data_IF_296784586672
#
_entry.id   IF_296784586672
#
_cell.length_a   1.000
_cell.length_b   1.000
_cell.length_c   1.000
_cell.angle_alpha   90.00
_cell.angle_beta   90.00
_cell.angle_gamma   90.00
#
_symmetry.space_group_name_H-M   'P 1'
#
loop_
_entity.id
_entity.type
_entity.pdbx_description
1 polymer ?
#
# COMPACT_ATOMS: atom_id res chain seq x y z
N UNK A 1 4.71 19.67 -64.68
CA UNK A 1 4.49 18.17 -64.02
C UNK A 1 5.78 18.61 -62.94
N UNK A 2 7.18 18.87 -63.08
CA UNK A 2 8.00 19.35 -61.98
C UNK A 2 7.93 19.86 -60.82
N UNK A 3 6.96 20.88 -60.76
CA UNK A 3 7.02 21.52 -59.66
C UNK A 3 5.45 21.47 -58.60
N UNK A 4 4.68 20.04 -59.26
CA UNK A 4 3.35 19.80 -58.42
C UNK A 4 3.93 18.82 -57.13
N UNK A 5 5.23 18.45 -57.32
CA UNK A 5 5.71 17.60 -55.77
C UNK A 5 6.01 17.97 -54.88
N UNK A 6 6.53 19.45 -54.82
CA UNK A 6 6.73 20.20 -53.25
C UNK A 6 5.72 20.84 -52.98
N UNK A 7 4.45 21.03 -53.85
CA UNK A 7 3.34 21.54 -53.31
C UNK A 7 2.32 20.32 -52.58
N UNK A 8 2.45 19.08 -53.35
CA UNK A 8 1.94 18.12 -52.31
C UNK A 8 2.31 18.05 -51.28
N UNK A 9 3.63 17.94 -50.70
CA UNK A 9 4.67 17.51 -49.62
C UNK A 9 4.07 18.50 -48.45
N UNK A 10 4.03 20.18 -49.41
CA UNK A 10 3.89 20.69 -48.02
C UNK A 10 2.48 20.59 -47.29
N UNK A 11 1.59 20.02 -47.93
CA UNK A 11 0.30 19.92 -48.17
C UNK A 11 -0.13 18.77 -46.67
N UNK A 12 1.07 17.96 -46.58
CA UNK A 12 1.24 16.57 -45.84
C UNK A 12 1.54 17.40 -44.72
N UNK A 13 2.38 18.20 -44.11
CA UNK A 13 2.56 18.87 -42.83
C UNK A 13 1.57 19.69 -41.97
N UNK A 14 0.45 19.88 -42.42
CA UNK A 14 -0.33 20.42 -41.89
C UNK A 14 -1.30 18.76 -40.82
N UNK A 15 -0.70 18.29 -40.21
CA UNK A 15 -1.41 17.78 -39.17
C UNK A 15 -1.96 18.11 -38.01
N UNK A 16 -3.14 18.40 -38.34
CA UNK A 16 -4.46 18.88 -37.33
C UNK A 16 -4.07 18.17 -36.17
N UNK A 17 -3.41 18.51 -34.75
CA UNK A 17 -3.80 18.29 -33.10
C UNK A 17 -4.55 18.59 -32.79
N UNK A 18 -6.06 18.03 -32.83
CA UNK A 18 -6.83 18.11 -32.10
C UNK A 18 -6.57 18.16 -30.55
N UNK A 19 -6.49 18.87 -29.87
CA UNK A 19 -6.54 19.25 -28.63
C UNK A 19 -8.00 18.95 -27.95
N UNK A 20 -8.06 17.45 -27.23
CA UNK A 20 -9.24 16.89 -26.36
C UNK A 20 -9.22 17.72 -25.25
N UNK A 21 -10.16 18.28 -24.74
CA UNK A 21 -10.34 19.26 -23.51
C UNK A 21 -11.05 17.96 -22.90
N UNK A 22 -10.31 17.49 -21.82
CA UNK A 22 -11.31 16.51 -20.63
C UNK A 22 -11.71 17.26 -19.54
N UNK A 23 -12.55 17.60 -19.55
CA UNK A 23 -13.20 18.41 -18.19
C UNK A 23 -13.17 16.91 -17.13
N UNK A 24 -11.96 16.93 -16.41
CA UNK A 24 -11.80 16.26 -14.92
C UNK A 24 -12.57 16.66 -14.40
N UNK A 25 -13.58 16.10 -13.17
CA UNK A 25 -13.96 16.55 -12.07
C UNK A 25 -13.39 16.93 -11.09
N UNK A 26 -13.03 18.01 -10.38
CA UNK A 26 -12.39 18.91 -9.58
C UNK A 26 -11.78 17.46 -8.79
N UNK A 27 -10.34 17.49 -8.03
CA UNK A 27 -9.99 16.52 -7.36
C UNK A 27 -10.14 16.80 -5.54
N UNK A 28 -11.16 16.07 -5.04
CA UNK A 28 -10.96 15.90 -3.73
C UNK A 28 -10.55 14.70 -3.08
N UNK A 29 -9.28 15.12 -2.19
CA UNK A 29 -8.73 14.76 -1.39
C UNK A 29 -9.50 13.66 -0.34
N UNK A 30 -9.38 12.94 -0.81
CA UNK A 30 -9.80 11.52 0.62
C UNK A 30 -8.65 10.82 1.45
N UNK A 31 -8.96 10.62 2.88
CA UNK A 31 -8.79 9.48 3.65
C UNK A 31 -8.50 8.18 2.60
N UNK A 32 -7.11 7.97 2.97
CA UNK A 32 -6.61 6.51 2.31
C UNK A 32 -6.14 5.84 3.53
N UNK A 33 -7.28 4.86 3.90
CA UNK A 33 -6.56 3.39 5.08
C UNK A 33 -6.22 2.25 4.66
N UNK A 34 -4.50 2.12 5.00
CA UNK A 34 -3.90 0.95 4.64
C UNK A 34 -3.78 0.06 6.36
N UNK A 35 -4.79 -1.17 6.51
CA UNK A 35 -4.80 -1.67 7.59
C UNK A 35 -4.59 -2.76 7.28
N UNK A 36 -2.94 -3.60 7.96
CA UNK A 36 -2.68 -5.17 7.82
C UNK A 36 -2.79 -5.99 8.97
N UNK A 37 -3.39 -7.06 9.10
CA UNK A 37 -3.27 -7.77 10.12
C UNK A 37 -2.68 -9.41 9.71
N UNK A 38 -1.51 -9.85 10.77
CA UNK A 38 -0.97 -11.31 9.90
C UNK A 38 -0.80 -11.57 11.21
N UNK A 39 -1.02 -12.87 11.17
CA UNK A 39 -1.16 -14.33 12.12
C UNK A 39 0.08 -14.27 13.21
N UNK A 40 -0.10 -14.16 14.40
CA UNK A 40 1.05 -13.77 15.79
C UNK A 40 1.36 -12.39 15.61
N UNK A 41 1.17 -11.54 14.78
CA UNK A 41 1.21 -9.97 14.75
C UNK A 41 0.47 -8.95 15.04
N UNK A 42 0.99 -8.04 15.82
CA UNK A 42 0.00 -6.81 15.86
C UNK A 42 -0.80 -6.28 14.70
N UNK A 43 -1.58 -5.60 15.15
CA UNK A 43 -2.27 -4.80 13.60
C UNK A 43 -1.60 -3.61 13.26
N UNK A 44 -1.55 -3.37 12.01
CA UNK A 44 -0.64 -1.76 11.46
C UNK A 44 -1.78 -1.60 10.68
N UNK A 45 -1.46 0.22 11.13
CA UNK A 45 -2.48 0.69 10.28
C UNK A 45 -1.94 1.78 9.86
N UNK A 46 -1.46 2.07 8.49
CA UNK A 46 -1.40 3.32 8.20
C UNK A 46 -2.09 4.28 7.83
N UNK A 47 -2.25 5.88 7.45
CA UNK A 47 -3.00 6.56 7.18
C UNK A 47 -2.42 7.91 6.23
N UNK A 48 -2.77 7.67 4.71
CA UNK A 48 -2.68 8.73 4.26
C UNK A 48 -3.43 9.52 3.63
N UNK A 49 -3.26 10.53 3.05
CA UNK A 49 -3.87 10.96 1.68
C UNK A 49 -3.82 11.12 0.68
N UNK A 50 -5.23 10.40 -0.41
CA UNK A 50 -4.58 10.79 -1.88
C UNK A 50 -4.29 11.38 -2.29
N UNK A 51 -3.87 11.69 -3.74
CA UNK A 51 -3.29 12.80 -4.37
C UNK A 51 -3.90 12.79 -5.75
N UNK A 52 -3.81 13.73 -6.35
CA UNK A 52 -4.16 14.41 -7.38
C UNK A 52 -3.44 13.62 -8.72
N UNK A 53 -3.85 12.73 -9.85
CA UNK A 53 -3.40 11.92 -10.82
C UNK A 53 -2.09 12.80 -11.47
N UNK A 54 -2.57 14.22 -11.17
CA UNK A 54 -1.30 15.33 -11.83
C UNK A 54 -0.53 16.11 -11.36
N UNK A 55 -0.49 15.81 -10.12
CA UNK A 55 0.02 15.83 -8.99
C UNK A 55 1.98 15.06 -9.20
N UNK A 56 2.77 15.70 -8.27
CA UNK A 56 4.17 15.44 -8.44
C UNK A 56 4.25 14.37 -7.92
N UNK A 57 4.81 12.73 -8.54
CA UNK A 57 4.28 11.70 -8.08
C UNK A 57 6.53 11.58 -7.77
N UNK A 58 6.55 12.22 -6.90
CA UNK A 58 8.18 11.95 -6.00
C UNK A 58 8.11 11.39 -4.58
N UNK A 59 8.97 11.10 -4.28
CA UNK A 59 8.90 10.73 -2.55
C UNK A 59 8.44 11.45 -1.95
N UNK A 60 9.46 12.52 -1.70
CA UNK A 60 8.69 13.82 -0.58
C UNK A 60 7.21 14.26 -0.74
N UNK A 61 6.75 13.62 -1.65
CA UNK A 61 5.01 13.75 -2.24
C UNK A 61 4.37 12.89 -1.53
N UNK A 62 5.34 11.68 -1.96
CA UNK A 62 4.37 10.11 -1.19
C UNK A 62 4.29 10.42 0.36
N UNK A 63 6.01 10.79 0.65
CA UNK A 63 5.86 10.91 2.25
C UNK A 63 5.41 11.78 3.04
N UNK A 64 5.23 12.85 2.46
CA UNK A 64 4.26 14.17 3.04
C UNK A 64 2.47 13.58 2.95
N UNK A 65 2.27 12.93 2.47
CA UNK A 65 1.13 12.31 1.79
C UNK A 65 0.54 11.51 3.67
N UNK A 66 1.67 11.38 4.06
CA UNK A 66 0.75 10.32 5.44
C UNK A 66 0.29 11.49 6.93
N UNK A 67 -0.56 10.93 7.37
CA UNK A 67 -1.60 11.84 7.80
C UNK A 67 -1.20 11.03 9.56
N UNK A 68 -1.19 12.02 10.73
CA UNK A 68 -1.58 11.58 12.12
C UNK A 68 -2.92 12.20 12.77
N UNK A 69 -2.60 11.86 14.23
CA UNK A 69 -3.61 12.51 14.97
C UNK A 69 -4.87 11.52 15.23
N UNK A 70 -4.97 10.42 14.30
CA UNK A 70 -6.53 9.66 13.69
C UNK A 70 -6.78 8.72 15.38
N UNK A 71 -8.03 8.68 15.68
CA UNK A 71 -8.19 7.63 16.95
C UNK A 71 -8.35 6.26 15.61
N UNK A 72 -7.53 5.44 16.14
CA UNK A 72 -7.79 3.97 15.75
C UNK A 72 -7.82 3.17 16.77
N UNK A 73 -9.32 2.18 16.58
CA UNK A 73 -9.35 1.12 16.95
C UNK A 73 -9.78 -0.15 16.45
N UNK A 74 -9.16 -1.72 16.82
CA UNK A 74 -9.15 -2.51 16.11
C UNK A 74 -10.08 -3.42 17.21
N UNK A 75 -10.86 -4.45 16.89
CA UNK A 75 -11.63 -5.18 17.76
C UNK A 75 -11.40 -6.56 17.05
N UNK A 76 -11.68 -7.90 17.94
CA UNK A 76 -11.64 -8.94 17.04
C UNK A 76 -12.88 -9.55 18.00
N UNK A 77 -14.26 -9.02 18.18
CA UNK A 77 -15.50 -9.15 18.84
C UNK A 77 -15.50 -9.84 19.80
N UNK A 78 -14.24 -9.98 20.43
CA UNK A 78 -13.91 -10.22 22.26
C UNK A 78 -13.36 -8.81 22.56
N UNK A 79 -12.26 -8.79 22.21
CA UNK A 79 -11.50 -7.52 23.13
C UNK A 79 -11.41 -6.72 21.77
N UNK A 80 -11.81 -4.91 22.64
CA UNK A 80 -11.54 -4.15 21.61
C UNK A 80 -9.97 -3.12 22.01
N UNK A 81 -9.35 -2.61 21.39
CA UNK A 81 -8.07 -1.94 21.76
C UNK A 81 -8.02 -0.54 20.90
N UNK A 82 -7.50 0.71 21.54
CA UNK A 82 -6.97 1.71 21.02
C UNK A 82 -5.77 1.45 20.44
N UNK A 83 -5.10 2.22 18.88
CA UNK A 83 -3.78 1.44 18.56
C UNK A 83 -3.05 2.97 19.22
N UNK A 84 -1.93 2.77 19.39
CA UNK A 84 -0.74 3.80 19.99
C UNK A 84 0.04 4.09 18.40
N UNK A 85 -0.46 5.70 18.00
CA UNK A 85 0.38 6.10 17.01
C UNK A 85 2.30 6.26 17.80
N UNK A 86 2.51 5.71 17.01
CA UNK A 86 3.94 5.56 16.96
C UNK A 86 4.68 6.43 15.65
N UNK A 87 5.53 7.33 15.58
CA UNK A 87 5.85 8.17 15.18
C UNK A 87 7.42 8.13 14.86
N UNK A 88 7.97 8.34 13.32
CA UNK A 88 9.68 8.38 13.41
C UNK A 88 10.41 9.32 14.13
N UNK A 89 10.19 10.28 14.87
CA UNK A 89 10.55 11.38 15.53
C UNK A 89 10.61 10.91 17.11
N UNK A 90 9.49 9.44 17.29
CA UNK A 90 9.76 9.11 18.57
C UNK A 90 9.63 7.77 18.33
N UNK A 91 10.68 7.30 17.61
CA UNK A 91 10.60 5.36 17.49
C UNK A 91 11.10 4.70 18.77
N UNK A 92 10.24 4.00 19.33
CA UNK A 92 11.04 2.86 20.93
C UNK A 92 12.56 2.62 19.77
N UNK A 93 13.98 2.47 21.03
CA UNK A 93 14.59 2.37 20.60
C UNK A 93 15.25 0.89 19.99
N UNK A 94 15.49 0.65 18.89
CA UNK A 94 15.74 -0.86 18.29
C UNK A 94 14.49 -1.11 17.42
N UNK A 95 13.70 -0.15 16.57
CA UNK A 95 12.78 -0.45 16.15
C UNK A 95 12.62 0.49 14.55
N UNK A 96 13.91 1.24 14.57
CA UNK A 96 14.06 2.12 13.53
C UNK A 96 14.39 1.06 12.14
N UNK A 97 14.91 0.05 12.15
CA UNK A 97 14.91 -0.86 10.58
C UNK A 97 13.42 -1.38 10.67
N UNK A 98 12.19 -1.43 11.72
CA UNK A 98 11.34 -2.14 11.13
C UNK A 98 10.33 -0.93 10.39
N UNK A 99 10.61 0.14 11.10
CA UNK A 99 9.73 1.34 10.75
C UNK A 99 10.31 1.88 9.02
N UNK A 100 11.73 1.70 9.14
CA UNK A 100 12.41 1.67 7.71
C UNK A 100 12.00 1.11 6.37
N UNK A 101 11.76 -0.53 6.93
CA UNK A 101 10.92 -1.53 6.29
C UNK A 101 9.18 -1.03 5.80
N UNK A 102 8.89 -0.66 7.27
CA UNK A 102 7.51 -0.16 6.69
C UNK A 102 7.20 0.88 6.26
N UNK A 103 7.85 1.95 5.87
CA UNK A 103 8.00 2.90 5.24
C UNK A 103 8.43 2.92 3.74
N UNK A 104 9.50 2.42 3.32
CA UNK A 104 10.28 1.61 2.21
C UNK A 104 11.61 2.88 1.99
N UNK A 105 11.73 3.40 3.21
CA UNK A 105 12.87 4.37 3.10
C UNK A 105 14.15 3.89 3.86
N UNK A 106 15.62 4.58 3.93
CA UNK A 106 16.58 4.09 4.35
C UNK A 106 16.53 4.43 6.00
N UNK A 107 17.11 4.00 6.73
CA UNK A 107 16.90 3.85 8.13
C UNK A 107 17.74 5.77 8.49
N UNK A 108 18.67 5.95 7.97
CA UNK A 108 19.24 7.19 7.94
C UNK A 108 18.20 8.53 7.57
N UNK A 109 17.40 7.71 6.38
CA UNK A 109 15.85 9.07 6.45
C UNK A 109 15.49 9.46 7.23
N UNK A 110 14.73 8.32 7.87
CA UNK A 110 13.40 8.30 8.87
C UNK A 110 13.41 9.64 10.02
N UNK A 111 14.65 10.11 10.19
CA UNK A 111 14.34 11.77 10.80
C UNK A 111 14.17 12.25 10.26
N UNK A 112 14.23 12.72 9.14
CA UNK A 112 13.82 13.86 7.95
C UNK A 112 12.44 13.49 7.87
N UNK A 113 11.78 12.56 8.19
CA UNK A 113 9.72 12.89 7.47
C UNK A 113 9.14 12.51 9.00
N UNK A 114 7.99 13.36 8.87
CA UNK A 114 7.09 12.86 10.16
C UNK A 114 6.28 11.72 9.79
N UNK A 115 6.42 10.54 9.87
CA UNK A 115 5.81 9.18 9.22
C UNK A 115 5.03 8.62 11.01
N UNK A 116 3.76 7.96 10.73
CA UNK A 116 3.25 7.64 11.97
C UNK A 116 2.77 6.23 11.30
N UNK A 117 2.67 5.51 12.27
CA UNK A 117 2.27 4.48 11.83
C UNK A 117 1.06 3.73 13.44
N UNK A 118 -0.10 3.12 13.42
CA UNK A 118 -1.07 3.08 14.37
C UNK A 118 -1.06 1.38 14.54
N UNK A 119 0.04 0.90 16.13
CA UNK A 119 -0.01 -0.36 16.15
C UNK A 119 -0.30 -0.33 17.54
N UNK A 120 0.03 -2.01 18.05
CA UNK A 120 -0.39 -1.92 19.79
C UNK A 120 0.34 -3.18 20.09
N UNK A 121 0.64 -3.05 21.40
CA UNK A 121 1.32 -4.53 22.29
C UNK A 121 0.72 -5.43 22.82
N UNK A 122 -0.40 -5.01 22.77
CA UNK A 122 -1.65 -5.47 23.43
C UNK A 122 -1.88 -6.66 22.87
N UNK A 123 -1.31 -8.25 23.08
CA UNK A 123 -1.94 -9.66 22.30
C UNK A 123 -3.37 -9.67 22.25
N UNK A 124 -3.88 -9.14 22.91
CA UNK A 124 -5.58 -9.31 23.00
C UNK A 124 -5.98 -9.31 21.54
N UNK A 125 -5.64 -8.27 20.63
CA UNK A 125 -6.21 -8.26 19.39
C UNK A 125 -5.04 -8.56 18.10
N UNK A 126 -3.95 -9.37 18.62
CA UNK A 126 -3.11 -9.94 17.63
C UNK A 126 -3.72 -10.94 16.79
N UNK A 127 -3.53 -10.99 15.61
CA UNK A 127 -3.96 -12.38 14.75
C UNK A 127 -4.00 -13.51 14.77
N UNK A 128 -5.15 -14.19 15.33
CA UNK A 128 -5.44 -15.44 14.76
C UNK A 128 -5.79 -16.14 13.32
N UNK A 129 -5.38 -17.13 13.29
CA UNK A 129 -6.48 -18.21 12.53
C UNK A 129 -7.90 -17.90 12.61
N UNK A 130 -8.54 -17.85 11.72
CA UNK A 130 -10.02 -18.04 11.59
C UNK A 130 -10.67 -17.11 12.31
N UNK A 131 -10.13 -15.57 13.09
CA UNK A 131 -10.73 -14.95 13.57
C UNK A 131 -10.91 -13.55 12.91
N UNK A 132 -12.05 -12.79 12.67
CA UNK A 132 -12.14 -11.69 12.08
C UNK A 132 -12.18 -10.29 12.79
N UNK A 133 -11.20 -9.41 12.44
CA UNK A 133 -10.92 -8.29 12.74
C UNK A 133 -11.81 -7.60 12.45
N UNK A 134 -12.20 -6.29 13.14
CA UNK A 134 -13.06 -5.09 12.45
C UNK A 134 -11.87 -3.51 12.69
N UNK A 135 -12.01 -2.78 11.83
CA UNK A 135 -10.90 -1.37 12.00
C UNK A 135 -12.54 -0.38 12.26
N UNK A 136 -11.70 0.65 13.27
CA UNK A 136 -12.49 1.54 13.26
C UNK A 136 -11.68 2.70 13.33
N UNK A 137 -11.47 4.10 12.36
CA UNK A 137 -10.98 5.14 12.10
C UNK A 137 -11.82 6.10 12.29
N UNK A 138 -11.38 7.27 13.47
CA UNK A 138 -11.81 8.61 13.46
C UNK A 138 -10.79 9.27 13.49
N UNK A 139 -11.06 10.37 12.09
CA UNK A 139 -10.44 11.41 12.06
C UNK A 139 -11.19 12.34 11.58
N UNK A 140 -10.74 13.92 11.65
CA UNK A 140 -11.71 14.77 11.53
C UNK A 140 -13.00 14.96 11.04
N UNK A 141 -13.15 14.62 12.52
CA UNK A 141 -14.99 14.75 12.30
C UNK A 141 -15.45 13.07 11.97
N UNK A 142 -14.98 13.00 11.10
CA UNK A 142 -15.76 11.35 9.70
C UNK A 142 -15.20 9.77 10.81
N UNK A 143 -15.80 9.18 10.79
CA UNK A 143 -15.59 7.44 11.24
C UNK A 143 -15.91 6.86 9.94
N UNK A 144 -14.48 5.81 9.81
CA UNK A 144 -14.38 4.79 8.64
C UNK A 144 -14.60 3.29 9.53
N UNK A 145 -14.90 2.50 8.48
CA UNK A 145 -15.04 0.85 9.02
C UNK A 145 -14.15 0.30 8.42
N UNK A 146 -13.97 -0.86 8.34
CA UNK A 146 -13.53 -2.11 7.82
C UNK A 146 -13.70 -3.47 8.71
N UNK A 147 -14.02 -4.23 8.05
CA UNK A 147 -13.38 -5.96 8.51
C UNK A 147 -12.71 -6.89 7.94
N UNK A 148 -11.95 -7.44 8.10
CA UNK A 148 -10.94 -8.03 7.77
C UNK A 148 -11.60 -9.80 8.35
N UNK A 149 -10.66 -11.18 7.55
CA UNK A 149 -10.71 -12.10 8.23
C UNK A 149 -9.68 -12.98 8.06
N UNK A 150 -8.79 -13.59 9.06
CA UNK A 150 -7.14 -14.41 9.08
C UNK A 150 -8.23 -15.39 8.53
N UNK A 151 -7.46 -15.89 7.19
CA UNK A 151 -8.25 -16.91 6.50
C UNK A 151 -7.31 -18.60 7.05
N UNK A 152 -7.79 -19.73 7.03
CA UNK A 152 -6.95 -20.41 7.50
C UNK A 152 -5.76 -21.20 6.26
N UNK A 153 -4.57 -21.39 6.67
CA UNK A 153 -3.63 -21.58 5.51
C UNK A 153 -4.07 -22.47 4.76
N UNK A 154 -3.54 -22.31 3.09
CA UNK A 154 -3.54 -23.83 2.35
C UNK A 154 -2.35 -24.17 2.34
N UNK A 155 -2.11 -25.24 2.69
CA UNK A 155 -0.96 -26.12 2.50
C UNK A 155 -0.80 -26.46 0.75
N UNK A 156 0.58 -26.47 0.68
CA UNK A 156 0.95 -26.76 -0.77
C UNK A 156 1.15 -28.55 -0.29
N UNK A 157 0.66 -28.84 -1.37
CA UNK A 157 1.03 -30.53 -1.40
C UNK A 157 1.74 -30.66 -2.93
N UNK A 158 2.72 -31.80 -3.06
CA UNK A 158 3.86 -32.01 -3.69
C UNK A 158 4.96 -30.89 -4.53
N UNK A 159 5.41 -29.87 -3.37
CA UNK A 159 6.24 -29.20 -3.64
C UNK A 159 7.47 -29.84 -4.44
N UNK A 160 8.06 -29.69 -5.24
CA UNK A 160 9.33 -30.49 -5.77
C UNK A 160 10.16 -29.37 -6.88
N UNK A 161 11.77 -29.51 -6.91
CA UNK A 161 12.53 -28.74 -7.77
C UNK A 161 12.67 -29.44 -9.08
N UNK A 162 12.35 -29.08 -10.45
CA UNK A 162 12.68 -29.28 -11.41
C UNK A 162 13.70 -28.15 -12.16
N UNK A 163 14.70 -29.21 -12.64
CA UNK A 163 15.49 -28.15 -13.09
C UNK A 163 15.64 -28.00 -14.83
N UNK A 164 15.54 -26.31 -14.73
CA UNK A 164 15.51 -26.11 -16.25
C UNK A 164 16.43 -27.31 -17.49
N UNK A 165 16.13 -26.98 -18.83
CA UNK A 165 17.04 -28.05 -19.72
C UNK A 165 17.99 -27.43 -19.96
N UNK A 166 19.18 -28.28 -19.41
CA UNK A 166 20.70 -27.59 -19.85
C UNK A 166 21.06 -26.62 -18.72
N UNK A 167 20.37 -26.55 -17.72
CA UNK A 167 21.45 -25.81 -16.54
C UNK A 167 21.16 -26.37 -15.23
N UNK A 168 22.47 -26.82 -14.92
CA UNK A 168 22.50 -27.48 -13.44
C UNK A 168 21.79 -26.39 -12.16
N UNK A 169 22.28 -25.47 -11.79
CA UNK A 169 21.90 -24.54 -11.05
C UNK A 169 20.93 -23.92 -10.79
N UNK A 170 19.89 -23.80 -12.35
CA UNK A 170 18.78 -23.27 -12.53
C UNK A 170 17.34 -24.21 -12.83
N UNK A 171 16.04 -23.13 -12.55
CA UNK A 171 15.09 -24.35 -12.47
C UNK A 171 13.75 -23.51 -11.74
N UNK A 172 12.72 -24.51 -11.58
CA UNK A 172 11.47 -23.98 -11.19
C UNK A 172 11.08 -24.94 -10.00
N UNK A 173 10.98 -24.10 -8.64
CA UNK A 173 10.03 -25.06 -7.57
C UNK A 173 7.85 -25.21 -8.23
N UNK A 174 7.41 -25.98 -7.97
CA UNK A 174 6.82 -26.31 -8.63
C UNK A 174 5.67 -26.70 -7.18
N UNK A 175 4.79 -26.51 -6.89
CA UNK A 175 4.05 -27.30 -5.89
C UNK A 175 1.98 -26.91 -6.34
N UNK A 176 1.15 -28.20 -5.97
CA UNK A 176 -0.10 -28.32 -6.14
C UNK A 176 -0.62 -27.31 -5.01
N UNK A 177 -1.20 -26.33 -5.26
CA UNK A 177 -2.42 -25.39 -4.30
C UNK A 177 -3.36 -26.79 -4.11
N UNK A 178 -4.37 -26.88 -3.28
CA UNK A 178 -5.62 -27.64 -2.91
C UNK A 178 -6.67 -26.17 -2.61
N UNK A 179 -7.28 -26.08 -3.73
CA UNK A 179 -8.04 -25.01 -4.10
C UNK A 179 -9.02 -24.97 -2.98
N UNK A 180 -9.57 -24.37 -1.85
CA UNK A 180 -10.16 -24.37 -1.00
C UNK A 180 -11.67 -23.93 -1.55
N UNK A 181 -12.60 -24.65 -1.88
CA UNK A 181 -13.72 -24.89 -2.05
C UNK A 181 -15.17 -23.78 -1.34
#
# INVERSE_FOLDING_TARGET
MKNILPLILILLLFSCSKEVKIDIPGYEEQLCIDGSIETGMPPIVLLSKSQDIYSPTNLDAFLNSFISGATVTVSNGSSSVVLDEICTDNLPAGTEALAAQLFGIPVTELANYHLCAYTTLNTSVWGEVGKTYYLTVSYDGKTYTSSTQIVQPTNLVNSFWKPDAGLTDWGYSWATLADPA
#
